data_IF_856769241793
#
_entry.id   IF_856769241793
#
_cell.length_a   1.000
_cell.length_b   1.000
_cell.length_c   1.000
_cell.angle_alpha   90.00
_cell.angle_beta   90.00
_cell.angle_gamma   90.00
#
_symmetry.space_group_name_H-M   'P 1'
#
loop_
_entity.id
_entity.type
_entity.pdbx_description
1 polymer ?
#
# COMPACT_ATOMS: atom_id res chain seq x y z
N UNK A 1 -14.04 -19.77 -5.62
CA UNK A 1 -15.44 -19.80 -4.77
C UNK A 1 -15.86 -18.57 -4.64
N UNK A 2 -17.26 -18.22 -5.44
CA UNK A 2 -18.62 -17.44 -5.49
C UNK A 2 -19.86 -17.87 -4.45
N UNK A 3 -20.59 -17.02 -4.08
CA UNK A 3 -21.74 -17.51 -3.16
C UNK A 3 -22.65 -17.90 -4.31
N UNK A 4 -22.59 -19.18 -5.34
CA UNK A 4 -23.68 -19.49 -5.94
C UNK A 4 -23.34 -21.27 -5.71
N UNK A 5 -24.44 -21.77 -6.25
CA UNK A 5 -24.65 -22.97 -6.00
C UNK A 5 -23.85 -23.79 -7.08
N UNK A 6 -23.24 -23.43 -7.75
CA UNK A 6 -22.42 -24.16 -9.13
C UNK A 6 -21.19 -23.82 -8.42
N UNK A 7 -20.83 -23.12 -7.09
CA UNK A 7 -18.96 -22.81 -6.82
C UNK A 7 -18.99 -24.02 -6.07
N UNK A 8 -20.68 -24.03 -5.44
CA UNK A 8 -20.94 -24.84 -3.62
C UNK A 8 -20.46 -26.51 -4.37
N UNK A 9 -20.93 -26.96 -5.69
CA UNK A 9 -20.98 -27.58 -5.82
C UNK A 9 -19.54 -28.48 -6.29
N UNK A 10 -18.79 -27.56 -7.04
CA UNK A 10 -17.23 -27.18 -7.46
C UNK A 10 -16.72 -27.75 -6.56
N UNK A 11 -16.57 -26.95 -5.39
CA UNK A 11 -15.94 -27.09 -4.03
C UNK A 11 -16.46 -28.10 -3.23
N UNK A 12 -16.62 -29.20 -3.52
CA UNK A 12 -17.32 -30.30 -3.12
C UNK A 12 -18.03 -29.74 -1.69
N UNK A 13 -19.39 -28.81 -1.99
CA UNK A 13 -19.67 -29.12 -0.63
C UNK A 13 -19.63 -27.94 0.12
N UNK A 14 -18.54 -27.09 0.13
CA UNK A 14 -17.84 -25.87 0.62
C UNK A 14 -18.37 -24.64 0.34
N UNK A 15 -19.50 -23.72 1.31
CA UNK A 15 -19.63 -22.66 1.27
C UNK A 15 -18.73 -21.76 1.42
N UNK A 16 -18.65 -20.35 0.70
CA UNK A 16 -17.94 -19.70 1.13
C UNK A 16 -17.50 -19.27 2.40
N UNK A 17 -18.45 -19.51 3.33
CA UNK A 17 -18.87 -18.82 4.60
C UNK A 17 -18.38 -19.89 5.51
N UNK A 18 -18.34 -21.33 5.15
CA UNK A 18 -17.46 -22.29 5.70
C UNK A 18 -16.41 -22.17 5.55
N UNK A 19 -15.73 -21.91 4.08
CA UNK A 19 -14.50 -21.39 4.17
C UNK A 19 -14.33 -20.51 5.02
N UNK A 20 -14.09 -19.21 4.62
CA UNK A 20 -14.13 -18.06 5.38
C UNK A 20 -13.80 -18.52 6.73
N UNK A 21 -14.94 -18.86 7.51
CA UNK A 21 -14.98 -19.35 9.17
C UNK A 21 -13.38 -20.14 9.25
N UNK A 22 -13.13 -21.59 8.60
CA UNK A 22 -12.57 -21.89 8.63
C UNK A 22 -10.99 -21.27 8.75
N UNK A 23 -10.76 -20.36 7.27
CA UNK A 23 -9.58 -19.45 7.43
C UNK A 23 -9.51 -18.77 8.62
N UNK A 24 -10.44 -17.92 8.75
CA UNK A 24 -10.44 -17.07 10.11
C UNK A 24 -9.90 -18.08 11.06
N UNK A 25 -10.71 -19.19 11.39
CA UNK A 25 -9.94 -20.10 12.81
C UNK A 25 -8.27 -20.67 12.32
N UNK A 26 -7.91 -21.19 11.18
CA UNK A 26 -6.45 -21.23 11.17
C UNK A 26 -6.04 -19.85 10.81
N UNK A 27 -5.93 -18.54 10.48
CA UNK A 27 -5.57 -17.46 10.81
C UNK A 27 -5.10 -17.13 12.61
N UNK A 28 -6.07 -17.66 13.83
CA UNK A 28 -6.01 -17.53 14.90
C UNK A 28 -5.26 -18.32 15.03
N UNK A 29 -5.15 -19.84 15.15
CA UNK A 29 -4.54 -21.17 15.54
C UNK A 29 -2.74 -20.59 15.07
N UNK A 30 -2.80 -19.79 14.05
CA UNK A 30 -1.49 -19.98 13.00
C UNK A 30 -0.18 -18.54 13.29
N UNK A 31 -1.46 -17.34 13.79
CA UNK A 31 -0.88 -16.04 14.07
C UNK A 31 -0.77 -15.73 15.55
N UNK A 32 0.56 -14.54 16.46
CA UNK A 32 -0.18 -14.54 17.51
C UNK A 32 -1.19 -13.74 17.68
N UNK A 33 -2.00 -13.50 17.77
CA UNK A 33 -2.97 -12.63 18.05
C UNK A 33 -3.69 -13.28 18.92
N UNK A 34 -4.09 -11.51 19.81
CA UNK A 34 -5.58 -11.62 20.68
C UNK A 34 -6.32 -11.55 20.25
N UNK A 35 -7.73 -12.30 20.42
CA UNK A 35 -8.87 -11.64 20.11
C UNK A 35 -9.42 -10.60 20.60
N UNK A 36 -9.91 -9.32 20.06
CA UNK A 36 -10.25 -8.11 19.77
C UNK A 36 -11.64 -7.98 20.58
N UNK A 37 -12.15 -9.49 20.34
CA UNK A 37 -13.41 -8.50 20.97
C UNK A 37 -14.17 -10.14 21.06
N UNK A 38 -14.56 -11.00 22.02
CA UNK A 38 -14.84 -12.14 22.34
C UNK A 38 -16.47 -12.33 21.88
N UNK A 39 -17.01 -11.51 21.59
CA UNK A 39 -18.61 -11.84 20.98
C UNK A 39 -17.83 -11.43 19.42
N UNK A 40 -16.93 -11.24 18.51
CA UNK A 40 -17.03 -10.64 17.39
C UNK A 40 -15.65 -11.52 16.92
N UNK A 41 -16.02 -12.74 16.36
CA UNK A 41 -14.71 -13.76 15.22
C UNK A 41 -14.25 -13.04 14.60
N UNK A 42 -14.96 -12.34 13.61
CA UNK A 42 -14.34 -11.43 12.56
C UNK A 42 -13.42 -9.99 12.87
N UNK A 43 -13.33 -9.45 14.13
CA UNK A 43 -13.05 -8.42 14.14
C UNK A 43 -11.66 -8.52 14.09
N UNK A 44 -10.37 -8.45 13.73
CA UNK A 44 -8.77 -8.15 13.83
C UNK A 44 -8.30 -6.62 13.59
N UNK A 45 -9.32 -5.75 13.29
CA UNK A 45 -8.98 -4.14 13.41
C UNK A 45 -8.89 -3.82 15.19
N UNK A 46 -7.57 -3.07 15.29
CA UNK A 46 -7.55 -2.69 16.52
C UNK A 46 -6.36 -1.68 16.39
N UNK A 47 -5.94 -0.74 17.59
CA UNK A 47 -5.24 0.20 17.47
C UNK A 47 -4.15 -0.31 18.83
N UNK A 48 -2.56 0.42 18.53
CA UNK A 48 -1.83 0.43 19.59
C UNK A 48 -1.09 1.61 19.83
N UNK A 49 -1.24 1.91 20.59
CA UNK A 49 -0.68 3.55 21.41
C UNK A 49 1.30 3.01 22.10
N UNK A 50 2.03 3.61 21.47
CA UNK A 50 3.93 3.39 21.82
C UNK A 50 3.92 5.13 22.49
N UNK A 51 3.54 4.94 23.46
CA UNK A 51 3.52 5.84 24.45
C UNK A 51 3.01 7.14 23.78
N UNK A 52 3.41 8.43 23.32
CA UNK A 52 3.22 9.93 23.32
C UNK A 52 3.77 9.98 21.83
N UNK A 53 4.61 8.94 21.27
CA UNK A 53 5.16 8.72 19.63
C UNK A 53 4.50 8.58 18.45
N UNK A 54 3.50 7.60 18.79
CA UNK A 54 2.62 7.32 17.41
C UNK A 54 1.46 6.45 18.00
N UNK A 55 0.63 6.33 17.57
CA UNK A 55 -0.93 5.58 17.58
C UNK A 55 -0.48 4.71 15.86
N UNK A 56 -0.63 3.44 15.97
CA UNK A 56 -0.86 2.64 15.25
C UNK A 56 -2.01 2.40 15.31
N UNK A 57 -2.89 2.55 13.98
CA UNK A 57 -4.25 2.00 13.69
C UNK A 57 -3.96 1.03 12.66
N UNK A 58 -4.46 -0.35 12.79
CA UNK A 58 -4.65 -1.49 11.90
C UNK A 58 -6.02 -1.87 11.43
N UNK A 59 -6.68 -1.39 10.56
CA UNK A 59 -7.83 -1.68 9.56
C UNK A 59 -7.68 -3.41 8.95
N UNK A 60 -8.64 -3.41 8.70
CA UNK A 60 -9.32 -4.77 8.29
C UNK A 60 -10.23 -4.16 6.63
N UNK A 61 -9.81 -4.54 5.46
CA UNK A 61 -10.63 -3.81 4.22
C UNK A 61 -10.94 -5.25 3.48
N UNK A 62 -10.76 -6.20 3.99
CA UNK A 62 -11.25 -7.50 3.27
C UNK A 62 -12.65 -7.94 4.02
N UNK A 63 -12.40 -8.78 5.15
CA UNK A 63 -13.33 -10.04 5.67
C UNK A 63 -14.50 -9.69 6.30
N UNK A 64 -14.60 -8.10 6.92
CA UNK A 64 -15.71 -7.64 7.78
C UNK A 64 -16.71 -7.60 7.09
N UNK A 65 -16.94 -6.20 6.73
CA UNK A 65 -18.07 -5.37 6.07
C UNK A 65 -17.87 -5.30 4.83
N UNK A 66 -17.30 -5.26 4.39
CA UNK A 66 -16.92 -4.76 2.49
C UNK A 66 -17.76 -4.61 1.18
N UNK A 67 -17.89 -3.93 0.70
CA UNK A 67 -18.62 -4.06 -0.52
C UNK A 67 -18.67 -4.35 -1.41
N UNK A 68 -19.43 -4.88 -2.09
CA UNK A 68 -18.73 -6.08 -3.69
C UNK A 68 -17.79 -5.56 -4.34
N UNK A 69 -16.33 -6.20 -4.36
CA UNK A 69 -15.06 -5.69 -4.90
C UNK A 69 -15.17 -5.86 -6.66
N UNK A 70 -14.23 -5.88 -7.36
CA UNK A 70 -13.90 -6.35 -8.54
C UNK A 70 -13.21 -7.71 -8.45
N UNK A 71 -13.80 -8.66 -9.01
CA UNK A 71 -13.30 -10.13 -9.30
C UNK A 71 -13.31 -10.15 -10.78
N UNK A 72 -12.59 -9.46 -11.53
CA UNK A 72 -11.87 -9.06 -12.80
C UNK A 72 -13.16 -9.35 -13.97
N UNK A 73 -14.11 -10.42 -13.37
CA UNK A 73 -15.72 -10.41 -14.73
C UNK A 73 -16.69 -9.60 -14.25
N UNK A 74 -16.79 -8.52 -13.15
CA UNK A 74 -17.28 -7.58 -13.00
C UNK A 74 -17.25 -6.09 -12.73
N UNK A 75 -15.63 -6.33 -13.34
CA UNK A 75 -15.60 -4.70 -13.59
C UNK A 75 -15.72 -3.55 -13.91
N UNK A 76 -16.36 -3.94 -15.08
CA UNK A 76 -17.61 -2.72 -15.33
C UNK A 76 -18.28 -2.35 -14.63
N UNK A 77 -19.25 -3.33 -13.80
CA UNK A 77 -20.11 -3.30 -12.83
C UNK A 77 -19.58 -2.21 -11.82
N UNK A 78 -18.32 -3.06 -11.19
CA UNK A 78 -17.69 -1.77 -9.87
C UNK A 78 -17.35 -0.74 -10.18
N UNK A 79 -16.68 -0.53 -11.31
CA UNK A 79 -16.31 1.00 -11.89
C UNK A 79 -17.77 2.11 -11.74
N UNK A 80 -19.14 1.11 -12.64
CA UNK A 80 -20.20 2.30 -12.86
C UNK A 80 -20.33 2.55 -11.04
N UNK A 81 -20.72 1.71 -10.16
CA UNK A 81 -20.53 2.36 -8.34
C UNK A 81 -19.38 2.62 -8.03
N UNK A 82 -18.17 2.67 -8.70
CA UNK A 82 -17.18 2.86 -7.70
C UNK A 82 -17.35 4.40 -7.04
N UNK A 83 -17.91 5.49 -7.35
CA UNK A 83 -18.48 6.39 -6.65
C UNK A 83 -19.55 6.80 -5.60
N UNK A 84 -20.13 5.50 -5.60
CA UNK A 84 -21.78 5.14 -5.01
C UNK A 84 -21.31 6.10 -3.31
N UNK A 85 -21.73 6.82 -3.14
CA UNK A 85 -22.11 7.68 -1.81
C UNK A 85 -22.00 6.62 -1.02
N UNK A 86 -22.64 4.78 -0.77
CA UNK A 86 -23.01 4.13 0.10
C UNK A 86 -22.02 2.63 0.11
N UNK A 87 -20.94 2.61 -0.88
CA UNK A 87 -19.70 1.82 -0.60
C UNK A 87 -18.70 1.92 0.23
N UNK A 88 -18.29 1.08 0.84
CA UNK A 88 -17.75 1.33 1.61
C UNK A 88 -16.34 -0.11 1.85
N UNK A 89 -15.60 0.18 2.00
CA UNK A 89 -14.12 -0.94 2.09
C UNK A 89 -14.26 -1.18 3.51
N UNK A 90 -14.32 -0.49 4.95
CA UNK A 90 -14.50 -1.37 5.81
C UNK A 90 -15.63 -1.35 6.46
N UNK A 91 -16.94 -1.23 6.04
CA UNK A 91 -18.36 -1.37 6.57
C UNK A 91 -18.46 0.03 7.52
N UNK A 92 -19.58 0.29 8.44
CA UNK A 92 -20.35 1.40 9.22
C UNK A 92 -18.86 1.44 10.53
N UNK A 93 -19.32 -0.09 10.98
CA UNK A 93 -18.87 -0.17 12.43
C UNK A 93 -17.12 -0.08 12.48
N UNK A 94 -16.22 -0.26 11.58
CA UNK A 94 -14.94 0.07 11.42
C UNK A 94 -14.56 1.63 11.03
N UNK A 95 -15.56 1.94 10.01
CA UNK A 95 -15.50 3.40 9.85
C UNK A 95 -15.19 4.13 11.02
N UNK A 96 -16.41 4.28 11.76
CA UNK A 96 -16.70 5.47 12.79
C UNK A 96 -15.67 4.81 13.78
N UNK A 97 -15.03 3.69 14.01
CA UNK A 97 -14.24 3.41 15.14
C UNK A 97 -12.71 3.91 14.69
N UNK A 98 -12.73 3.67 12.94
CA UNK A 98 -10.77 4.24 12.66
C UNK A 98 -11.22 5.93 12.60
N UNK A 99 -12.42 6.76 11.95
CA UNK A 99 -12.70 7.78 12.32
C UNK A 99 -11.88 9.05 13.55
N UNK A 100 -12.80 7.84 14.88
CA UNK A 100 -12.53 8.47 16.01
C UNK A 100 -11.23 8.12 16.68
N UNK A 101 -10.67 6.84 16.31
CA UNK A 101 -8.99 6.71 16.34
C UNK A 101 -8.24 7.58 16.27
N UNK A 102 -8.46 8.04 14.88
CA UNK A 102 -7.57 9.36 13.94
C UNK A 102 -7.82 10.82 14.92
N UNK A 103 -9.51 11.09 15.63
CA UNK A 103 -9.21 11.87 15.97
C UNK A 103 -8.98 12.19 17.58
N UNK A 104 -9.23 11.50 18.24
CA UNK A 104 -8.50 11.08 19.59
C UNK A 104 -6.75 11.02 19.77
N UNK A 105 -6.32 10.28 18.89
CA UNK A 105 -4.53 10.23 18.74
C UNK A 105 -4.22 11.28 18.39
N UNK A 106 -4.78 12.49 17.72
CA UNK A 106 -4.27 13.50 17.01
C UNK A 106 -3.94 14.38 18.40
N UNK A 107 -4.62 14.26 19.34
CA UNK A 107 -4.10 15.09 20.73
C UNK A 107 -3.28 14.21 21.20
N UNK A 108 -2.88 12.76 21.71
CA UNK A 108 -1.90 12.28 22.46
C UNK A 108 -1.00 11.73 22.16
N UNK A 109 -0.89 11.56 20.81
CA UNK A 109 0.24 11.49 20.10
C UNK A 109 0.94 11.79 19.16
N UNK A 110 2.58 11.95 18.58
CA UNK A 110 3.29 12.86 17.85
C UNK A 110 2.44 12.26 16.62
N UNK A 111 2.14 11.14 16.12
CA UNK A 111 2.27 10.59 14.28
C UNK A 111 0.87 9.56 14.85
N UNK A 112 0.23 9.31 13.71
CA UNK A 112 -0.80 8.48 13.23
C UNK A 112 -0.02 7.43 12.13
N UNK A 113 -0.02 6.26 12.50
CA UNK A 113 0.20 4.97 11.23
C UNK A 113 -0.89 4.22 10.88
N UNK A 114 -1.15 4.56 9.71
CA UNK A 114 -2.34 3.72 9.51
C UNK A 114 -2.16 2.30 8.56
N UNK A 115 -2.47 1.51 9.75
CA UNK A 115 -1.93 0.09 8.82
C UNK A 115 -2.94 -0.60 7.64
N UNK A 116 -2.83 -1.03 6.88
CA UNK A 116 -3.78 -1.15 5.76
C UNK A 116 -3.21 -2.04 4.84
N UNK A 117 -4.40 -3.09 3.79
CA UNK A 117 -4.05 -4.27 3.22
C UNK A 117 -3.55 -3.33 1.60
N UNK A 118 -4.39 -2.82 1.27
CA UNK A 118 -4.84 -1.76 -0.19
C UNK A 118 -4.32 -0.55 -0.69
N UNK A 119 -3.38 0.21 -1.88
CA UNK A 119 -3.05 0.81 -1.93
C UNK A 119 -4.14 2.54 -1.89
N UNK A 120 -4.18 2.97 -0.99
CA UNK A 120 -4.95 4.37 -0.37
C UNK A 120 -5.13 5.25 -1.66
N UNK A 121 -4.22 5.73 -1.83
CA UNK A 121 -3.49 7.28 -3.32
C UNK A 121 -4.51 6.79 -4.35
N UNK A 122 -4.91 7.65 -4.99
CA UNK A 122 -5.60 7.53 -6.41
C UNK A 122 -4.67 7.05 -7.32
N UNK A 123 -4.77 5.83 -8.03
CA UNK A 123 -4.14 5.50 -9.01
C UNK A 123 -4.81 5.46 -10.32
N UNK A 124 -4.05 6.50 -10.90
CA UNK A 124 -4.60 6.65 -12.45
C UNK A 124 -3.72 5.79 -13.46
N UNK A 125 -4.21 4.81 -13.90
CA UNK A 125 -3.51 3.96 -14.97
C UNK A 125 -3.68 4.16 -16.43
N UNK A 126 -3.84 5.35 -16.92
CA UNK A 126 -4.95 5.60 -18.29
C UNK A 126 -3.19 5.62 -18.92
N UNK A 127 -2.37 6.20 -18.70
CA UNK A 127 -1.50 6.37 -19.47
C UNK A 127 -0.73 4.51 -19.69
N UNK A 128 -0.73 4.16 -18.63
CA UNK A 128 0.06 2.55 -18.27
C UNK A 128 -1.29 1.29 -19.41
N UNK A 129 -1.79 1.37 -18.91
CA UNK A 129 -2.98 0.50 -18.98
C UNK A 129 -4.19 0.61 -19.93
N UNK A 130 -4.26 2.27 -20.60
CA UNK A 130 -5.75 2.82 -21.46
C UNK A 130 -6.20 3.16 -20.58
N UNK A 131 -7.54 4.26 -21.55
CA UNK A 131 -8.18 4.91 -20.71
C UNK A 131 -9.55 4.22 -20.21
N UNK A 132 -9.68 2.75 -20.50
CA UNK A 132 -10.43 1.88 -20.11
C UNK A 132 -10.94 1.31 -18.64
N UNK A 133 -11.56 1.89 -17.99
CA UNK A 133 -11.53 1.69 -16.45
C UNK A 133 -10.09 1.69 -15.34
N UNK A 134 -9.40 2.61 -15.89
CA UNK A 134 -7.76 2.89 -15.27
C UNK A 134 -7.65 2.71 -14.22
N UNK A 135 -7.98 2.30 -13.22
CA UNK A 135 -8.22 2.31 -11.84
C UNK A 135 -7.98 0.30 -11.54
N UNK A 136 -7.98 0.37 -10.00
CA UNK A 136 -8.07 -0.84 -9.43
C UNK A 136 -8.74 -0.82 -8.73
N UNK A 137 -9.88 -1.39 -8.81
CA UNK A 137 -11.29 -1.80 -8.49
C UNK A 137 -11.06 -2.18 -6.53
N UNK A 138 -10.30 -3.20 -6.91
CA UNK A 138 -10.15 -4.26 -5.70
C UNK A 138 -9.09 -2.99 -4.67
N UNK A 139 -8.54 -2.27 -4.86
CA UNK A 139 -8.32 -1.30 -3.64
C UNK A 139 -9.05 0.25 -3.74
N UNK A 140 -9.05 1.17 -2.42
CA UNK A 140 -9.87 2.48 -2.41
C UNK A 140 -10.16 3.09 -3.64
N UNK A 141 -9.85 3.12 -4.73
CA UNK A 141 -9.92 3.60 -5.82
C UNK A 141 -11.66 2.72 -6.47
N UNK A 142 -11.78 1.90 -6.09
CA UNK A 142 -13.13 0.88 -5.84
C UNK A 142 -14.22 1.29 -5.01
N UNK A 143 -13.78 2.51 -3.72
CA UNK A 143 -15.02 3.22 -3.04
C UNK A 143 -14.07 4.54 -2.83
N UNK A 144 -14.31 4.92 -3.84
CA UNK A 144 -13.47 6.56 -3.59
C UNK A 144 -14.62 7.51 -2.51
N UNK A 145 -16.01 7.17 -2.57
CA UNK A 145 -17.00 7.79 -1.56
C UNK A 145 -16.18 7.50 0.06
N UNK A 146 -15.93 6.08 0.29
CA UNK A 146 -15.13 5.72 1.33
C UNK A 146 -13.89 6.65 1.81
N UNK A 147 -13.32 6.50 0.82
CA UNK A 147 -11.84 7.39 0.74
C UNK A 147 -11.77 9.16 0.67
N UNK A 148 -12.89 9.19 0.43
CA UNK A 148 -13.26 11.01 0.98
C UNK A 148 -13.74 11.22 2.08
N UNK A 149 -14.34 10.42 2.60
CA UNK A 149 -15.13 10.23 4.36
C UNK A 149 -13.94 10.27 4.64
N UNK A 150 -12.93 9.62 5.08
CA UNK A 150 -11.35 9.71 5.63
C UNK A 150 -10.22 10.90 5.39
N UNK A 151 -9.95 10.78 4.12
CA UNK A 151 -9.64 12.57 3.77
C UNK A 151 -10.18 13.50 4.35
N UNK A 152 -11.56 13.81 4.02
CA UNK A 152 -12.09 14.33 4.75
C UNK A 152 -12.31 14.14 6.47
N UNK A 153 -12.17 13.94 7.02
CA UNK A 153 -12.17 13.45 8.39
C UNK A 153 -10.74 14.24 9.15
N UNK A 154 -9.34 13.80 8.20
CA UNK A 154 -8.46 14.12 8.74
C UNK A 154 -8.04 15.78 7.99
N UNK A 155 -8.91 15.95 7.08
CA UNK A 155 -9.02 17.51 6.88
C UNK A 155 -9.47 18.17 7.61
N UNK A 156 -11.10 18.31 7.95
CA UNK A 156 -11.77 18.88 8.83
C UNK A 156 -11.33 18.67 10.39
N UNK A 157 -10.60 17.74 11.10
CA UNK A 157 -10.34 17.87 12.10
C UNK A 157 -8.70 18.31 12.24
N UNK A 158 -8.26 18.82 10.94
CA UNK A 158 -6.51 19.21 11.56
C UNK A 158 -5.58 18.47 11.64
N UNK A 159 -6.04 17.28 11.28
CA UNK A 159 -5.09 15.94 11.99
C UNK A 159 -3.39 16.53 10.95
N UNK A 160 -2.63 16.30 11.47
CA UNK A 160 -1.23 16.48 10.59
C UNK A 160 -0.43 14.88 11.62
N UNK A 161 0.61 14.91 10.31
CA UNK A 161 1.46 13.92 11.08
C UNK A 161 0.87 12.30 11.13
N UNK A 162 -0.12 12.12 9.73
CA UNK A 162 -0.86 10.75 8.97
C UNK A 162 0.40 10.37 8.36
N UNK A 163 0.61 8.73 8.39
CA UNK A 163 1.45 8.12 7.60
C UNK A 163 0.67 6.96 7.17
N UNK A 164 0.16 6.11 6.07
CA UNK A 164 -0.85 5.44 5.62
C UNK A 164 0.34 4.00 4.88
N UNK A 165 0.40 3.10 5.61
CA UNK A 165 0.54 1.92 4.90
C UNK A 165 -0.03 0.93 4.03
N UNK A 166 0.41 0.11 3.10
CA UNK A 166 -0.23 -0.71 2.37
C UNK A 166 0.90 -1.60 1.81
N UNK A 167 0.04 -2.62 1.07
CA UNK A 167 0.90 -3.63 -0.29
C UNK A 167 0.12 -4.21 -0.83
N UNK A 168 -0.38 -5.44 -0.83
CA UNK A 168 -1.30 -6.28 -1.87
C UNK A 168 -1.04 -5.99 -3.70
N UNK A 169 -0.16 -4.66 -3.88
CA UNK A 169 -0.11 -4.68 -5.34
C UNK A 169 0.98 -5.34 -5.69
N UNK A 170 1.81 -5.62 -5.05
CA UNK A 170 3.08 -6.52 -5.57
C UNK A 170 4.34 -5.32 -6.23
N UNK A 171 4.36 -4.06 -5.91
CA UNK A 171 5.11 -3.05 -6.26
C UNK A 171 5.30 -2.42 -5.18
N UNK A 172 6.48 -1.31 -5.14
CA UNK A 172 6.02 -0.35 -4.61
C UNK A 172 6.09 1.09 -4.94
N UNK A 173 5.39 1.64 -3.57
CA UNK A 173 4.56 3.40 -3.99
C UNK A 173 4.77 4.54 -2.80
N UNK A 174 5.31 5.40 -3.55
CA UNK A 174 5.48 6.45 -2.42
C UNK A 174 4.80 7.79 -2.82
N UNK A 175 3.72 8.43 -2.34
CA UNK A 175 2.89 9.39 -2.29
C UNK A 175 2.65 10.29 -1.27
N UNK A 176 2.43 11.50 -2.10
CA UNK A 176 1.77 12.69 -0.84
C UNK A 176 0.03 12.18 -1.13
N UNK A 177 -0.56 12.44 0.19
CA UNK A 177 -1.62 11.89 0.39
C UNK A 177 -2.93 13.36 0.09
N UNK A 178 -3.48 13.73 -0.86
CA UNK A 178 -4.41 14.60 -1.58
C UNK A 178 -5.59 14.42 -1.75
N UNK A 179 -6.37 15.18 -1.49
CA UNK A 179 -7.72 15.32 -1.79
C UNK A 179 -8.21 16.20 -2.81
N UNK A 180 -7.79 15.30 -3.96
CA UNK A 180 -7.92 15.85 -5.50
C UNK A 180 -9.66 16.09 -5.83
N UNK A 181 -9.43 17.39 -6.19
CA UNK A 181 -10.70 17.61 -6.75
C UNK A 181 -11.38 18.56 -5.80
N UNK A 182 -11.32 18.48 -4.59
CA UNK A 182 -11.51 19.18 -3.31
C UNK A 182 -10.88 20.27 -2.62
N UNK A 183 -9.26 19.93 -3.09
CA UNK A 183 -8.12 20.62 -2.57
C UNK A 183 -7.41 21.32 -3.69
N UNK A 184 -6.81 22.38 -3.34
CA UNK A 184 -5.83 22.57 -4.46
C UNK A 184 -4.36 21.80 -3.85
N UNK A 185 -3.87 20.93 -4.75
CA UNK A 185 -2.47 20.24 -4.61
C UNK A 185 -1.38 20.65 -5.86
N UNK A 186 -0.12 21.36 -5.04
CA UNK A 186 1.22 21.93 -6.01
C UNK A 186 1.98 20.56 -5.95
N UNK A 187 2.29 19.71 -6.66
CA UNK A 187 3.26 18.37 -6.73
C UNK A 187 4.61 19.06 -6.50
N UNK A 188 4.78 19.76 -6.80
CA UNK A 188 6.28 20.11 -6.98
C UNK A 188 7.00 20.69 -5.71
N UNK A 189 6.10 21.71 -4.92
CA UNK A 189 6.04 22.02 -3.54
C UNK A 189 5.56 20.74 -2.33
N UNK A 190 4.67 20.22 -2.92
CA UNK A 190 3.80 19.14 -2.04
C UNK A 190 3.03 20.24 -0.99
N UNK A 191 2.39 21.29 -1.33
CA UNK A 191 1.48 22.01 -0.38
C UNK A 191 0.48 21.95 -1.20
N UNK A 192 -0.60 21.45 -0.33
CA UNK A 192 -2.02 20.73 -0.57
C UNK A 192 -1.97 19.21 0.05
N UNK A 193 -0.96 18.53 0.59
CA UNK A 193 -0.88 17.50 0.86
C UNK A 193 -1.15 17.23 2.72
N UNK A 194 -2.35 16.30 2.50
CA UNK A 194 -2.64 16.11 4.07
C UNK A 194 -1.96 14.71 4.89
N UNK A 195 -1.46 13.76 4.27
CA UNK A 195 -0.65 12.87 5.16
C UNK A 195 0.24 12.19 3.89
N UNK A 196 0.79 11.02 4.08
CA UNK A 196 1.93 10.47 3.09
C UNK A 196 1.68 8.95 2.81
N UNK A 197 1.54 8.30 1.98
CA UNK A 197 1.35 6.72 1.82
C UNK A 197 2.76 5.96 1.39
N UNK A 198 3.49 5.39 2.21
CA UNK A 198 4.46 4.08 1.84
C UNK A 198 3.66 2.89 1.58
N UNK A 199 3.77 2.28 0.34
CA UNK A 199 3.30 1.06 -0.19
C UNK A 199 4.51 0.39 -0.77
N UNK A 200 4.29 -1.22 0.38
CA UNK A 200 5.90 -1.59 -0.12
C UNK A 200 5.59 -2.98 -1.02
N UNK A 201 6.45 -3.37 -1.95
CA UNK A 201 6.26 -4.73 -2.75
C UNK A 201 6.35 -5.63 -2.05
N UNK A 202 6.24 -6.51 -2.75
CA UNK A 202 5.96 -8.67 -2.08
C UNK A 202 7.34 -8.82 -1.47
N UNK A 203 7.06 -9.28 -1.04
CA UNK A 203 8.78 -10.59 -0.06
C UNK A 203 9.12 -11.22 -1.19
N UNK A 204 7.92 -12.24 -1.83
CA UNK A 204 8.02 -13.04 -3.15
C UNK A 204 7.20 -12.86 -4.23
N UNK A 205 6.05 -12.35 -3.75
CA UNK A 205 4.90 -12.67 -4.96
C UNK A 205 5.97 -11.83 -6.04
N UNK A 206 4.65 -12.46 -7.71
CA UNK A 206 5.72 -11.69 -9.12
C UNK A 206 4.75 -10.08 -9.02
N UNK A 207 5.69 -9.60 -9.70
CA UNK A 207 5.46 -8.03 -10.08
C UNK A 207 3.81 -8.63 -10.70
N UNK A 208 3.03 -7.35 -10.20
CA UNK A 208 1.68 -7.01 -10.95
C UNK A 208 2.24 -6.64 -12.05
N UNK A 209 3.31 -6.02 -12.72
CA UNK A 209 3.45 -5.53 -14.23
C UNK A 209 3.97 -6.88 -15.46
N UNK A 210 4.24 -7.73 -13.93
CA UNK A 210 4.80 -9.42 -14.83
C UNK A 210 5.66 -9.72 -14.12
N UNK A 211 5.28 -11.35 -14.44
CA UNK A 211 6.29 -12.26 -13.25
C UNK A 211 7.50 -12.02 -13.67
N UNK A 212 8.03 -11.48 -15.23
CA UNK A 212 9.65 -11.88 -15.77
C UNK A 212 9.58 -10.35 -16.66
N UNK A 213 9.10 -9.10 -15.61
CA UNK A 213 9.50 -7.65 -16.09
C UNK A 213 10.89 -7.67 -16.65
N UNK A 214 11.37 -7.40 -17.40
CA UNK A 214 12.66 -6.24 -17.05
C UNK A 214 12.82 -4.87 -16.23
N UNK A 215 13.87 -4.57 -15.97
CA UNK A 215 14.23 -3.16 -15.76
C UNK A 215 13.84 -1.99 -16.30
N UNK A 216 14.32 -2.32 -18.08
CA UNK A 216 13.91 -1.00 -18.58
C UNK A 216 12.05 -1.58 -18.69
N UNK A 217 11.44 -2.30 -18.98
CA UNK A 217 9.97 -2.21 -19.29
C UNK A 217 9.53 -1.61 -17.73
N UNK A 218 9.97 -1.96 -16.62
CA UNK A 218 9.70 -1.29 -15.19
C UNK A 218 9.71 0.52 -15.33
N UNK A 219 11.15 0.99 -15.86
CA UNK A 219 11.06 2.23 -15.79
C UNK A 219 10.08 3.05 -16.78
N UNK A 220 10.13 2.39 -18.23
CA UNK A 220 9.17 3.04 -18.97
C UNK A 220 7.81 3.14 -17.82
N UNK A 221 7.65 2.09 -17.29
CA UNK A 221 5.77 1.89 -16.97
C UNK A 221 5.45 2.97 -15.67
N UNK A 222 6.91 2.41 -14.66
CA UNK A 222 7.04 3.61 -13.18
C UNK A 222 7.25 5.08 -13.90
N UNK A 223 7.77 5.63 -14.71
CA UNK A 223 6.98 6.32 -15.49
C UNK A 223 6.31 7.10 -16.08
N UNK A 224 5.38 6.24 -16.33
CA UNK A 224 3.94 6.23 -16.98
C UNK A 224 2.89 6.63 -15.67
N UNK A 225 3.12 5.85 -14.78
CA UNK A 225 2.48 5.80 -13.66
C UNK A 225 2.74 7.49 -12.68
N UNK A 226 3.70 7.70 -12.39
CA UNK A 226 4.40 8.96 -12.04
C UNK A 226 3.58 10.01 -13.10
N UNK A 227 3.93 10.21 -14.14
CA UNK A 227 3.53 10.92 -15.26
C UNK A 227 1.65 11.39 -14.78
N UNK A 228 1.09 10.06 -14.85
CA UNK A 228 -0.41 9.79 -14.97
C UNK A 228 -0.85 10.56 -13.44
N UNK A 229 -0.16 10.84 -12.27
CA UNK A 229 -0.16 10.61 -11.39
C UNK A 229 0.36 12.21 -10.43
N UNK A 230 0.06 13.00 -10.39
CA UNK A 230 0.51 13.86 -10.01
C UNK A 230 1.26 14.03 -8.74
N UNK A 231 0.02 13.37 -7.66
CA UNK A 231 0.89 13.38 -5.88
C UNK A 231 1.88 11.75 -5.62
N UNK A 232 1.78 10.81 -6.94
CA UNK A 232 2.78 9.38 -6.61
C UNK A 232 4.08 10.26 -6.97
N UNK A 233 5.00 10.24 -5.87
CA UNK A 233 6.60 10.79 -5.97
C UNK A 233 7.35 9.71 -6.37
N UNK A 234 7.13 8.07 -6.21
CA UNK A 234 8.32 7.37 -6.38
C UNK A 234 7.52 6.06 -6.93
N UNK A 235 7.69 5.33 -7.60
CA UNK A 235 7.19 3.76 -8.31
C UNK A 235 8.64 3.10 -8.42
N UNK A 236 8.18 1.53 -8.16
CA UNK A 236 8.86 0.52 -8.68
C UNK A 236 8.17 -0.56 -8.97
N UNK A 237 7.96 -1.62 -9.76
CA UNK A 237 7.39 -2.69 -9.94
C UNK A 237 8.43 -3.70 -10.20
N UNK A 238 9.72 -3.77 -10.31
CA UNK A 238 10.52 -4.42 -10.25
C UNK A 238 11.24 -5.44 -9.30
N UNK A 239 11.94 -4.59 -7.97
CA UNK A 239 11.98 -5.25 -6.87
C UNK A 239 11.34 -6.18 -6.00
N UNK A 240 11.59 -7.16 -5.39
CA UNK A 240 10.97 -7.73 -4.21
C UNK A 240 11.53 -7.39 -2.48
N UNK A 241 10.96 -7.61 -1.76
CA UNK A 241 11.70 -6.46 -0.54
C UNK A 241 10.67 -6.28 0.33
N UNK A 242 11.25 -5.23 0.66
CA UNK A 242 10.56 -4.68 1.86
C UNK A 242 10.90 -3.14 2.57
N UNK A 243 10.35 -2.25 3.20
CA UNK A 243 10.90 -1.28 3.83
C UNK A 243 10.47 -1.12 5.60
N UNK A 244 12.01 -0.08 5.83
CA UNK A 244 12.17 -0.02 7.14
C UNK A 244 11.38 1.17 7.76
N UNK A 245 10.81 1.85 8.36
CA UNK A 245 10.59 2.84 8.90
C UNK A 245 11.41 3.02 10.55
N UNK A 246 11.62 4.40 10.36
CA UNK A 246 12.60 4.81 11.53
C UNK A 246 11.60 5.45 11.84
N UNK A 247 10.58 6.30 13.57
CA UNK A 247 9.63 7.49 13.60
C UNK A 247 10.31 7.88 14.96
N UNK A 248 10.51 9.00 14.57
CA UNK A 248 11.04 10.48 15.68
C UNK A 248 10.29 11.08 16.16
N UNK A 249 9.89 12.11 17.13
CA UNK A 249 9.50 13.32 17.06
C UNK A 249 9.45 14.41 16.40
N UNK A 250 10.45 14.02 15.28
CA UNK A 250 10.79 15.39 14.35
C UNK A 250 10.34 15.16 12.99
N UNK A 251 10.46 13.71 12.81
CA UNK A 251 10.73 13.26 11.24
C UNK A 251 10.14 11.59 11.74
N UNK A 252 9.27 11.06 9.94
CA UNK A 252 9.66 9.82 9.72
C UNK A 252 10.59 9.47 9.08
N UNK A 253 11.10 9.02 8.47
CA UNK A 253 12.40 8.23 7.37
C UNK A 253 11.97 6.46 7.16
N UNK A 254 11.38 6.65 5.83
CA UNK A 254 11.22 5.40 5.12
C UNK A 254 12.09 4.97 4.36
N UNK A 255 12.84 3.99 4.30
CA UNK A 255 14.22 3.01 3.35
C UNK A 255 13.62 1.68 2.57
N UNK A 256 13.26 1.97 1.66
CA UNK A 256 13.24 0.60 0.66
C UNK A 256 14.42 -0.15 0.32
N UNK A 257 13.91 -1.44 0.42
CA UNK A 257 14.87 -2.47 0.04
C UNK A 257 14.35 -2.86 -1.10
N UNK A 258 15.58 -3.70 -2.08
CA UNK A 258 14.94 -4.56 -2.87
C UNK A 258 16.12 -5.82 -2.64
N UNK A 259 15.89 -7.04 -3.30
CA UNK A 259 16.43 -8.38 -2.95
C UNK A 259 16.97 -8.54 -4.32
N UNK A 260 18.15 -8.36 -4.97
CA UNK A 260 18.40 -8.62 -6.32
C UNK A 260 18.27 -10.15 -6.90
N UNK A 261 18.08 -10.96 -5.80
CA UNK A 261 17.35 -12.33 -6.32
C UNK A 261 16.61 -13.20 -4.81
N UNK A 262 14.89 -13.67 -5.30
CA UNK A 262 14.15 -13.84 -3.90
C UNK A 262 14.71 -15.64 -4.59
N UNK A 263 14.66 -16.26 -5.64
CA UNK A 263 14.92 -17.39 -6.14
C UNK A 263 15.94 -18.38 -5.34
N UNK A 264 16.68 -18.21 -4.59
CA UNK A 264 17.76 -18.95 -4.12
C UNK A 264 17.79 -17.94 -2.33
N UNK A 265 17.90 -18.97 -1.31
CA UNK A 265 18.36 -18.17 0.39
C UNK A 265 19.64 -17.37 0.39
N UNK A 266 19.21 -16.34 -0.05
CA UNK A 266 20.85 -15.39 0.29
C UNK A 266 20.52 -14.36 1.56
N UNK A 267 21.66 -13.28 1.32
CA UNK A 267 21.17 -11.96 2.51
C UNK A 267 21.18 -11.00 1.74
N UNK A 268 20.78 -10.74 0.37
CA UNK A 268 21.00 -9.75 -0.77
C UNK A 268 20.15 -9.03 -0.38
N UNK A 269 20.69 -7.33 -0.38
CA UNK A 269 20.09 -6.70 -0.54
C UNK A 269 20.22 -5.31 -1.27
N UNK A 270 19.53 -4.48 -1.71
CA UNK A 270 19.79 -3.33 -2.60
C UNK A 270 18.76 -2.20 -1.73
N UNK A 271 19.70 -1.01 -1.12
CA UNK A 271 18.63 0.31 -0.88
C UNK A 271 17.94 1.24 -1.77
N UNK A 272 16.89 0.84 -2.12
CA UNK A 272 16.37 1.57 -3.03
C UNK A 272 16.15 2.88 -3.26
N UNK A 273 16.17 3.58 -2.44
CA UNK A 273 14.91 4.49 -2.18
C UNK A 273 15.16 5.48 -0.50
N UNK A 274 15.12 6.89 -0.09
CA UNK A 274 14.89 6.67 1.11
C UNK A 274 13.79 8.67 0.97
N UNK A 275 12.64 8.16 1.95
CA UNK A 275 11.93 9.20 1.98
C UNK A 275 11.73 9.62 3.36
N UNK A 276 11.94 10.60 3.87
CA UNK A 276 11.75 11.56 5.27
C UNK A 276 10.29 12.16 4.88
N UNK A 277 9.61 12.55 6.32
CA UNK A 277 8.32 13.11 6.36
C UNK A 277 8.49 14.23 7.66
N UNK A 278 8.75 14.94 7.34
CA UNK A 278 9.13 16.32 9.16
C UNK A 278 7.97 16.55 9.51
N UNK A 279 7.98 16.43 10.75
CA UNK A 279 6.46 16.75 11.37
C UNK A 279 6.09 17.80 11.47
N UNK A 280 4.66 18.16 11.42
CA UNK A 280 3.93 19.24 10.56
C UNK A 280 3.67 19.53 9.47
N UNK A 281 4.66 18.51 8.44
CA UNK A 281 4.38 19.14 7.04
C UNK A 281 3.48 18.48 5.90
N UNK A 282 3.22 17.32 6.67
CA UNK A 282 2.22 16.56 5.76
C UNK A 282 2.65 16.41 4.67
N UNK A 283 3.35 16.01 4.43
CA UNK A 283 4.40 15.94 3.11
C UNK A 283 5.45 15.26 2.98
N UNK A 284 6.18 14.63 2.29
CA UNK A 284 7.43 13.91 1.66
C UNK A 284 8.32 15.18 1.42
N UNK A 285 9.38 15.21 2.64
CA UNK A 285 10.57 16.01 2.32
C UNK A 285 11.14 16.59 0.49
N UNK A 286 11.22 17.56 0.70
CA UNK A 286 11.92 18.06 -1.00
C UNK A 286 13.31 18.34 -0.44
N UNK A 287 13.96 18.13 -1.26
CA UNK A 287 13.75 16.62 -3.21
C UNK A 287 13.55 15.95 -2.52
N UNK A 288 12.46 15.31 -3.26
CA UNK A 288 11.77 13.82 -2.82
C UNK A 288 12.81 12.97 -2.99
N UNK A 289 13.31 11.91 -1.82
CA UNK A 289 14.78 11.12 -1.93
C UNK A 289 16.09 11.54 -1.89
N UNK A 290 15.77 13.38 -1.91
CA UNK A 290 16.97 13.54 -1.98
C UNK A 290 17.18 13.93 -2.91
N UNK A 291 16.51 14.03 -4.00
CA UNK A 291 16.75 13.69 -5.35
C UNK A 291 17.17 12.95 -6.76
N UNK A 292 17.44 11.75 -5.59
CA UNK A 292 17.91 10.48 -6.42
C UNK A 292 17.27 9.19 -5.76
N UNK A 293 17.06 8.01 -6.66
CA UNK A 293 16.99 6.95 -6.32
C UNK A 293 17.92 5.86 -6.51
N UNK A 294 17.91 4.69 -5.96
CA UNK A 294 18.96 3.58 -6.95
C UNK A 294 18.23 3.08 -8.40
N UNK A 295 17.24 2.57 -7.79
CA UNK A 295 15.92 2.31 -8.87
C UNK A 295 14.71 3.14 -9.04
N UNK A 296 13.55 2.56 -9.95
CA UNK A 296 12.48 3.03 -10.03
C UNK A 296 12.19 4.47 -10.83
N UNK A 297 10.95 5.21 -10.58
CA UNK A 297 10.82 6.47 -11.47
C UNK A 297 10.66 7.56 -9.99
N UNK A 298 11.74 8.25 -9.94
CA UNK A 298 11.35 9.58 -8.89
C UNK A 298 11.01 10.62 -9.93
N UNK A 299 9.70 11.27 -9.35
CA UNK A 299 9.16 12.64 -9.90
C UNK A 299 9.88 13.44 -9.68
N UNK A 300 10.50 14.37 -10.73
CA UNK A 300 11.35 15.47 -10.03
C UNK A 300 12.76 15.25 -9.88
N UNK A 301 13.20 13.89 -9.85
CA UNK A 301 14.66 13.51 -9.50
C UNK A 301 15.06 12.48 -10.21
N UNK A 302 16.07 11.69 -10.51
CA UNK A 302 16.99 10.69 -11.12
C UNK A 302 17.27 9.54 -10.76
N UNK A 303 17.23 8.31 -11.25
CA UNK A 303 17.55 7.09 -11.30
C UNK A 303 19.04 7.05 -11.45
N UNK A 304 20.18 6.44 -10.21
CA UNK A 304 21.25 6.13 -10.25
C UNK A 304 21.70 4.78 -9.93
N UNK A 305 21.47 4.00 -10.61
CA UNK A 305 21.55 2.55 -10.44
C UNK A 305 22.84 2.35 -10.49
N UNK A 306 23.71 1.92 -8.92
CA UNK A 306 25.16 1.40 -8.71
C UNK A 306 25.16 -0.21 -8.41
N UNK A 307 23.84 -0.67 -8.07
CA UNK A 307 23.68 -2.46 -8.10
C UNK A 307 24.30 -2.93 -6.79
N UNK A 308 24.66 -1.69 -5.64
CA UNK A 308 25.21 -1.77 -4.46
C UNK A 308 24.59 -2.81 -3.39
N UNK A 309 24.84 -3.72 -2.94
CA UNK A 309 24.34 -4.94 -2.49
C UNK A 309 24.72 -5.53 -1.27
N UNK A 310 24.48 -4.69 -0.34
CA UNK A 310 24.58 -5.35 0.91
C UNK A 310 24.36 -7.19 1.15
N UNK A 311 25.70 -7.72 1.72
CA UNK A 311 25.26 -9.13 2.71
C UNK A 311 24.96 -8.85 3.99
N UNK A 312 23.35 -9.10 4.13
CA UNK A 312 22.89 -9.43 5.63
C UNK A 312 23.70 -10.21 6.20
N UNK A 313 23.73 -11.21 5.54
CA UNK A 313 24.56 -12.47 6.92
C UNK A 313 26.09 -11.64 7.24
N UNK A 314 26.95 -10.74 6.31
CA UNK A 314 28.43 -10.98 6.39
C UNK A 314 28.41 -9.57 7.05
N UNK A 315 27.73 -8.88 6.70
CA UNK A 315 27.57 -7.08 6.34
C UNK A 315 28.68 -6.24 5.43
N UNK A 316 29.21 -7.62 4.45
CA UNK A 316 29.80 -7.15 3.15
C UNK A 316 29.39 -6.24 1.98
N UNK A 317 29.77 -5.62 1.23
CA UNK A 317 29.36 -4.75 -0.01
C UNK A 317 29.79 -5.02 -1.29
N UNK A 318 29.01 -5.69 -1.97
CA UNK A 318 29.25 -5.71 -3.08
C UNK A 318 28.49 -5.50 -4.50
N UNK A 319 29.28 -5.36 -5.66
CA UNK A 319 28.28 -4.89 -6.87
C UNK A 319 27.52 -6.24 -7.56
N UNK A 320 26.14 -6.42 -7.31
CA UNK A 320 25.77 -7.69 -8.23
C UNK A 320 24.70 -7.25 -8.96
N UNK A 321 25.41 -8.41 -10.03
CA UNK A 321 24.35 -8.00 -11.76
C UNK A 321 23.10 -9.39 -11.50
N UNK A 322 22.26 -8.91 -11.48
CA UNK A 322 20.92 -9.82 -11.55
C UNK A 322 20.97 -10.21 -12.96
N UNK A 323 20.89 -11.07 -13.68
CA UNK A 323 20.10 -11.20 -14.84
C UNK A 323 19.17 -11.20 -15.06
N UNK A 324 18.32 -12.25 -13.95
CA UNK A 324 16.52 -12.69 -13.62
C UNK A 324 16.60 -12.69 -12.01
N UNK A 325 15.58 -11.80 -11.98
CA UNK A 325 14.47 -11.87 -10.90
C UNK A 325 13.58 -12.93 -10.67
N UNK A 326 13.58 -13.63 -9.29
CA UNK A 326 12.71 -14.57 -9.28
C UNK A 326 13.09 -16.11 -9.97
N UNK A 327 12.14 -17.37 -9.93
CA UNK A 327 11.86 -18.58 -10.38
C UNK A 327 11.67 -18.97 -11.64
N UNK A 328 12.75 -19.44 -12.47
CA UNK A 328 12.47 -19.92 -13.74
C UNK A 328 11.36 -20.62 -13.70
N UNK A 329 10.27 -20.31 -14.24
CA UNK A 329 9.09 -21.49 -14.68
C UNK A 329 9.50 -22.63 -15.30
N UNK A 330 9.88 -23.87 -14.71
CA UNK A 330 10.20 -25.08 -15.08
C UNK A 330 9.02 -25.70 -15.99
N UNK A 331 7.76 -25.23 -16.23
CA UNK A 331 7.04 -25.73 -17.04
C UNK A 331 6.99 -25.28 -18.28
N UNK A 332 7.65 -25.85 -19.19
CA UNK A 332 7.16 -26.07 -20.73
C UNK A 332 6.49 -27.71 -20.56
#
# INVERSE_FOLDING_TARGET
MNNTEQSFIKDDGISVEARKMNAVRAYFEWMPLRQVDMDDNLRIWRSFQFGDLFNLIMLDTRNYDRSITDLYWNTGYVHTISDDTSRSLMGSRQENWFYRQLIESASTTRWRVVGNQVVFTKMNQSISNGPKNPFNYDQWDGYAANRNRTLKTLYDNSIDNTVFLAGDSHASWVSDLVWLGEKDYNSESGAGSIAVEFAGTAVTSPSSAGQNITQEKDLDRSAWMTAANPELQWQEYYYRGYFEMTIDYDAVNATFFGLPTYATRNGLEIALANFTVLSGENKLRRPVGGGSVEFGNLKGGVTKQTNLTNDTNTGEWSVFESSKLGWEDQSQ
#
